data_IF_175102226342
#
_entry.id   IF_175102226342
#
_cell.length_a   1.000
_cell.length_b   1.000
_cell.length_c   1.000
_cell.angle_alpha   90.00
_cell.angle_beta   90.00
_cell.angle_gamma   90.00
#
_symmetry.space_group_name_H-M   'P 1'
#
loop_
_entity.id
_entity.type
_entity.pdbx_description
1 polymer ?
#
# COMPACT_ATOMS: atom_id res chain seq x y z
N UNK A 1 -15.43 -23.59 -8.93
CA UNK A 1 -15.49 -22.57 -9.10
C UNK A 1 -16.15 -22.04 -10.04
N UNK A 2 -17.09 -21.08 -9.91
CA UNK A 2 -18.47 -20.66 -11.05
C UNK A 2 -17.30 -19.53 -11.64
N UNK A 3 -17.11 -18.77 -12.66
CA UNK A 3 -16.21 -17.74 -12.65
C UNK A 3 -17.11 -16.74 -13.01
N UNK A 4 -18.39 -16.55 -12.43
CA UNK A 4 -18.97 -15.30 -12.51
C UNK A 4 -19.20 -15.21 -10.79
N UNK A 5 -18.86 -16.26 -9.80
CA UNK A 5 -18.58 -15.61 -8.47
C UNK A 5 -17.48 -14.81 -8.14
N UNK A 6 -16.39 -15.55 -9.06
CA UNK A 6 -15.02 -14.80 -9.17
C UNK A 6 -14.70 -13.88 -9.19
N UNK A 7 -15.47 -13.31 -10.94
CA UNK A 7 -15.65 -11.64 -11.05
C UNK A 7 -16.47 -11.01 -10.21
N UNK A 8 -17.21 -10.92 -9.77
CA UNK A 8 -17.70 -10.82 -9.08
C UNK A 8 -17.22 -9.99 -7.69
N UNK A 9 -16.39 -11.13 -7.19
CA UNK A 9 -15.65 -10.98 -5.77
C UNK A 9 -14.26 -10.35 -6.29
N UNK A 10 -13.91 -9.81 -7.64
CA UNK A 10 -12.39 -9.26 -8.33
C UNK A 10 -12.99 -8.02 -7.85
N UNK A 11 -14.07 -7.45 -8.39
CA UNK A 11 -14.55 -5.85 -8.38
C UNK A 11 -14.74 -5.63 -6.82
N UNK A 12 -15.75 -6.09 -5.98
CA UNK A 12 -15.54 -5.67 -4.99
C UNK A 12 -14.34 -5.32 -4.06
N UNK A 13 -13.41 -6.38 -4.34
CA UNK A 13 -11.64 -5.98 -4.11
C UNK A 13 -11.25 -5.02 -5.10
N UNK A 14 -11.18 -4.58 -6.06
CA UNK A 14 -10.93 -3.21 -6.83
C UNK A 14 -11.59 -2.36 -5.89
N UNK A 15 -12.79 -2.33 -6.27
CA UNK A 15 -13.65 -1.22 -5.42
C UNK A 15 -13.35 -0.56 -3.98
N UNK A 16 -12.72 -1.89 -3.31
CA UNK A 16 -12.36 -1.40 -1.99
C UNK A 16 -10.84 -0.81 -1.98
N UNK A 17 -10.26 -1.62 -2.62
CA UNK A 17 -8.93 -0.61 -3.22
C UNK A 17 -8.83 0.54 -3.33
N UNK A 18 -9.64 1.00 -4.83
CA UNK A 18 -9.70 2.11 -5.27
C UNK A 18 -10.88 3.70 -4.29
N UNK A 19 -11.50 2.75 -3.46
CA UNK A 19 -12.16 3.95 -2.64
C UNK A 19 -10.99 4.39 -1.64
N UNK A 20 -10.01 4.10 -1.28
CA UNK A 20 -9.26 4.62 -0.30
C UNK A 20 -7.58 5.27 -0.76
N UNK A 21 -7.91 5.41 -2.25
CA UNK A 21 -7.29 6.13 -3.14
C UNK A 21 -7.43 7.44 -3.07
N UNK A 22 -6.17 8.36 -2.91
CA UNK A 22 -6.38 9.65 -2.99
C UNK A 22 -7.08 10.35 -4.26
N UNK A 23 -7.41 11.33 -4.30
CA UNK A 23 -7.50 11.56 -5.72
C UNK A 23 -6.86 12.38 -6.44
N UNK A 24 -5.59 12.47 -6.11
CA UNK A 24 -4.17 12.91 -6.79
C UNK A 24 -3.09 12.24 -5.46
N UNK A 25 -1.71 11.94 -6.33
CA UNK A 25 -0.95 11.38 -6.27
C UNK A 25 0.26 12.01 -5.18
N UNK A 26 0.05 13.15 -5.20
CA UNK A 26 0.71 14.39 -4.66
C UNK A 26 0.68 14.17 -3.01
N UNK A 27 -0.54 14.05 -3.03
CA UNK A 27 -1.46 14.18 -1.76
C UNK A 27 -0.67 12.86 -0.66
N UNK A 28 -0.25 11.79 -1.41
CA UNK A 28 0.86 10.71 -0.57
C UNK A 28 2.34 12.12 0.00
N UNK A 29 2.14 12.28 1.04
CA UNK A 29 2.80 13.08 1.97
C UNK A 29 3.91 12.29 2.90
N UNK A 30 3.49 11.58 3.26
CA UNK A 30 3.95 10.72 4.38
C UNK A 30 5.70 10.64 4.57
N UNK A 31 6.49 10.48 5.72
CA UNK A 31 7.80 10.54 5.69
C UNK A 31 8.28 10.02 4.82
N UNK A 32 9.69 10.19 4.47
CA UNK A 32 11.04 10.08 3.22
C UNK A 32 12.13 9.47 3.91
N UNK A 33 12.27 9.34 5.50
CA UNK A 33 13.66 9.00 5.43
C UNK A 33 13.47 8.92 7.42
N UNK A 34 14.22 7.96 8.20
CA UNK A 34 14.03 7.86 8.85
C UNK A 34 13.51 6.38 9.69
N UNK A 35 12.58 6.26 10.74
CA UNK A 35 11.86 5.24 11.09
C UNK A 35 10.21 5.51 11.27
N UNK A 36 9.67 4.54 10.89
CA UNK A 36 8.40 4.53 11.20
C UNK A 36 7.71 3.36 11.39
N UNK A 37 6.72 3.65 12.50
CA UNK A 37 6.54 2.63 13.12
C UNK A 37 4.94 2.46 12.40
N UNK A 38 4.35 1.36 12.11
CA UNK A 38 3.29 1.31 11.48
C UNK A 38 2.16 1.02 12.63
N UNK A 39 0.60 1.77 13.05
CA UNK A 39 -0.65 1.37 13.18
C UNK A 39 -0.72 -0.03 13.35
N UNK A 40 -1.08 -0.48 14.57
CA UNK A 40 -1.91 -2.13 14.47
C UNK A 40 -2.81 -2.91 14.01
N UNK A 41 -3.92 -1.82 13.49
CA UNK A 41 -4.93 -1.87 12.56
C UNK A 41 -3.81 -2.46 11.20
N UNK A 42 -2.91 -1.59 10.59
CA UNK A 42 -2.15 -2.46 9.40
C UNK A 42 -1.16 -3.82 10.20
N UNK A 43 -0.64 -3.54 11.39
CA UNK A 43 0.30 -4.68 11.28
C UNK A 43 -0.25 -5.44 12.94
N UNK A 44 -0.57 -6.46 13.48
CA UNK A 44 -1.22 -6.59 14.68
C UNK A 44 -0.71 -7.34 15.51
N UNK A 45 0.30 -7.72 14.57
CA UNK A 45 1.92 -8.32 15.05
C UNK A 45 3.16 -8.71 14.13
N UNK A 46 3.95 -9.17 15.26
CA UNK A 46 5.41 -9.11 14.37
C UNK A 46 6.54 -7.67 13.97
N UNK A 47 7.11 -7.55 13.12
CA UNK A 47 7.81 -6.20 12.97
C UNK A 47 6.80 -5.25 12.54
N UNK A 48 6.96 -4.04 13.50
CA UNK A 48 5.84 -2.73 12.86
C UNK A 48 7.17 -1.83 12.77
N UNK A 49 8.24 -1.50 13.05
CA UNK A 49 8.67 -0.70 12.68
C UNK A 49 9.81 -1.02 11.85
N UNK A 50 10.29 0.44 11.10
CA UNK A 50 10.61 -0.28 9.19
C UNK A 50 11.20 1.51 9.16
N UNK A 51 12.44 1.17 8.75
CA UNK A 51 13.37 2.06 8.91
C UNK A 51 13.10 2.85 7.05
N UNK A 52 13.20 3.57 6.83
CA UNK A 52 13.25 4.52 5.29
C UNK A 52 14.46 4.38 4.91
N UNK A 53 15.37 4.69 5.55
CA UNK A 53 16.80 4.64 4.79
C UNK A 53 16.85 3.35 4.34
N UNK A 54 16.73 2.30 4.44
CA UNK A 54 16.85 1.30 4.08
C UNK A 54 16.08 0.40 3.23
N UNK A 55 16.23 0.51 1.65
CA UNK A 55 15.88 0.12 0.83
C UNK A 55 14.55 -1.04 0.37
N UNK A 56 15.45 -2.30 1.35
CA UNK A 56 14.44 -3.48 1.32
C UNK A 56 13.32 -3.37 2.32
N UNK A 57 13.67 -2.27 3.68
CA UNK A 57 12.91 -2.04 4.79
C UNK A 57 11.38 -1.15 4.21
N UNK A 58 11.76 -0.35 3.58
CA UNK A 58 11.09 1.01 2.73
C UNK A 58 10.08 0.13 1.77
N UNK A 59 10.49 -0.46 1.30
CA UNK A 59 9.81 -1.62 0.44
C UNK A 59 8.76 -2.60 1.02
N UNK A 60 8.94 -3.51 2.13
CA UNK A 60 8.29 -3.76 3.00
C UNK A 60 7.05 -3.03 3.34
N UNK A 61 7.92 -1.87 4.02
CA UNK A 61 6.45 -0.86 4.45
C UNK A 61 5.47 -0.59 3.71
N UNK A 62 5.96 -0.08 2.22
CA UNK A 62 4.82 0.67 1.64
C UNK A 62 4.18 -0.70 0.94
N UNK A 63 5.06 -1.88 0.82
CA UNK A 63 4.08 -3.26 0.36
C UNK A 63 3.05 -3.31 1.21
N UNK A 64 3.33 -3.45 2.64
CA UNK A 64 2.32 -3.50 3.76
C UNK A 64 1.20 -2.62 3.64
N UNK A 65 1.45 -1.46 3.57
CA UNK A 65 0.81 0.06 3.91
C UNK A 65 -0.44 -0.25 2.75
N UNK A 66 -0.28 -0.70 1.23
CA UNK A 66 -0.69 -0.87 0.29
C UNK A 66 -1.52 -1.86 0.30
N UNK A 67 -1.21 -3.02 0.96
CA UNK A 67 -1.86 -4.58 0.62
C UNK A 67 -3.19 -4.23 2.39
N UNK A 68 -2.59 -3.79 3.51
CA UNK A 68 -3.30 -3.39 4.53
C UNK A 68 -4.30 -2.00 4.84
N UNK A 69 -3.07 -1.05 4.56
CA UNK A 69 -4.08 0.42 4.94
C UNK A 69 -5.09 1.11 4.53
N UNK A 70 -5.68 1.86 5.26
CA UNK A 70 -6.74 2.88 5.15
C UNK A 70 -6.37 3.64 4.27
N UNK A 71 -7.22 4.71 3.98
CA UNK A 71 -7.20 6.02 2.94
C UNK A 71 -6.33 6.93 4.02
N UNK A 72 -6.51 7.42 4.95
CA UNK A 72 -5.87 8.03 5.87
C UNK A 72 -4.37 7.40 6.40
N UNK A 73 -4.10 6.25 6.03
CA UNK A 73 -2.80 5.84 6.06
C UNK A 73 -1.74 5.65 4.99
N UNK A 74 -2.42 5.79 3.70
CA UNK A 74 -1.57 5.81 2.56
C UNK A 74 -0.94 7.08 2.71
N UNK A 75 -2.18 8.05 2.82
CA UNK A 75 -1.84 9.52 2.57
C UNK A 75 -0.74 10.18 3.99
N UNK A 76 -0.31 9.27 4.86
CA UNK A 76 -0.01 9.61 5.68
C UNK A 76 1.36 8.81 6.37
N UNK A 77 1.61 7.49 5.13
CA UNK A 77 2.74 6.60 5.03
C UNK A 77 3.41 6.62 3.84
N UNK A 78 2.58 6.79 2.71
CA UNK A 78 3.41 6.78 1.27
C UNK A 78 3.52 8.02 1.39
N UNK A 79 4.71 8.22 0.71
CA UNK A 79 5.42 9.50 0.26
C UNK A 79 5.21 9.35 -1.76
N UNK A 80 4.43 10.38 -2.34
CA UNK A 80 4.29 10.06 -4.11
C UNK A 80 5.74 10.13 -4.89
N UNK A 81 6.89 10.57 -4.02
CA UNK A 81 8.18 10.55 -5.23
C UNK A 81 8.53 8.94 -4.87
N UNK A 82 9.07 8.71 -3.40
CA UNK A 82 9.53 7.15 -3.29
C UNK A 82 8.84 6.27 -3.81
N UNK A 83 6.90 5.71 -3.95
CA UNK A 83 6.36 5.45 -4.70
C UNK A 83 6.35 4.90 -5.92
N UNK A 84 6.50 6.08 -6.69
CA UNK A 84 6.77 6.14 -7.74
C UNK A 84 8.21 5.80 -8.19
N UNK A 85 9.28 5.98 -7.53
CA UNK A 85 10.70 5.10 -7.90
C UNK A 85 10.66 3.55 -7.74
N UNK A 86 9.69 3.78 -6.39
CA UNK A 86 9.35 1.97 -5.82
C UNK A 86 8.75 0.90 -6.88
N UNK A 87 7.84 1.58 -7.54
CA UNK A 87 6.60 1.02 -8.67
C UNK A 87 7.14 0.18 -9.50
N UNK A 88 7.80 -0.07 -10.20
CA UNK A 88 8.18 -1.28 -10.86
C UNK A 88 8.75 -2.13 -10.26
N UNK A 89 8.86 -2.38 -9.41
CA UNK A 89 9.63 -3.58 -8.46
C UNK A 89 8.45 -4.19 -7.76
N UNK A 90 7.83 -2.74 -7.17
CA UNK A 90 6.68 -2.73 -6.21
C UNK A 90 5.36 -3.43 -6.90
N UNK A 91 4.94 -3.04 -7.87
CA UNK A 91 3.65 -3.63 -8.75
C UNK A 91 3.54 -5.08 -8.91
N UNK A 92 4.92 -6.09 -9.16
CA UNK A 92 5.04 -7.21 -9.30
C UNK A 92 4.93 -7.73 -7.77
N UNK A 93 5.56 -6.98 -7.18
CA UNK A 93 4.86 -7.61 -5.35
C UNK A 93 3.78 -8.30 -4.76
N UNK A 94 2.95 -7.09 -5.18
CA UNK A 94 1.24 -6.83 -4.42
C UNK A 94 0.07 -6.91 -5.66
N UNK A 95 -0.85 -7.76 -5.04
CA UNK A 95 -2.23 -8.11 -5.48
C UNK A 95 -2.40 -7.69 -7.04
N UNK A 96 -2.99 -8.55 -7.91
CA UNK A 96 -3.52 -7.46 -9.08
C UNK A 96 -4.77 -6.62 -9.19
N UNK A 97 -5.20 -6.77 -7.76
CA UNK A 97 -6.50 -6.02 -7.84
C UNK A 97 -5.80 -4.76 -7.14
N UNK A 98 -4.65 -4.46 -6.13
CA UNK A 98 -4.33 -3.52 -5.92
C UNK A 98 -3.38 -2.76 -7.22
N UNK A 99 -2.96 -3.92 -8.10
CA UNK A 99 -2.17 -2.59 -9.72
C UNK A 99 -2.86 -2.25 -10.70
N UNK A 100 -4.46 -2.78 -10.58
CA UNK A 100 -4.85 -2.41 -11.65
C UNK A 100 -6.37 -1.51 -11.62
N UNK A 101 -5.84 -1.05 -10.47
CA UNK A 101 -7.08 0.53 -9.34
C UNK A 101 -6.38 1.45 -9.96
#
# INVERSE_FOLDING_TARGET
MDPTITAARAEVLRDRYRSRLPERLQKLAGPVEGNVDLPLHIVWSGRTSYSLDRPKSRMTLYRTVLAEGLSEDLLALLHHRLLTEQWPVLRRLISPYIREV
#
